data_IF_102780956486
#
_entry.id   IF_102780956486
#
_cell.length_a   1.000
_cell.length_b   1.000
_cell.length_c   1.000
_cell.angle_alpha   90.00
_cell.angle_beta   90.00
_cell.angle_gamma   90.00
#
_symmetry.space_group_name_H-M   'P 1'
#
loop_
_entity.id
_entity.type
_entity.pdbx_description
1 polymer ?
#
# COMPACT_ATOMS: atom_id res chain seq x y z
N UNK A 1 27.85 17.13 18.92
CA UNK A 1 25.52 16.92 19.13
C UNK A 1 25.90 15.92 18.42
N UNK A 2 25.21 14.53 18.68
CA UNK A 2 24.66 13.63 18.05
C UNK A 2 23.74 13.86 16.73
N UNK A 3 23.97 13.98 15.63
CA UNK A 3 23.10 13.40 14.03
C UNK A 3 21.84 12.93 14.63
N UNK A 4 20.82 13.50 14.10
CA UNK A 4 19.21 12.30 14.56
C UNK A 4 19.09 12.86 13.39
N UNK A 5 17.53 12.30 12.98
CA UNK A 5 16.36 12.23 12.09
C UNK A 5 14.89 11.97 12.73
N UNK A 6 14.34 12.71 12.99
CA UNK A 6 12.73 11.94 13.51
C UNK A 6 11.95 11.91 12.74
N UNK A 7 11.52 10.60 12.24
CA UNK A 7 10.66 9.74 11.87
C UNK A 7 9.20 9.74 11.86
N UNK A 8 8.12 10.67 11.11
CA UNK A 8 6.84 10.27 11.45
C UNK A 8 6.57 9.71 10.49
N UNK A 9 6.02 8.16 10.81
CA UNK A 9 5.58 7.18 9.70
C UNK A 9 4.24 6.29 9.97
N UNK A 10 3.49 6.51 8.91
CA UNK A 10 2.04 5.75 8.56
C UNK A 10 2.07 3.96 8.46
N UNK A 11 4.02 3.99 8.13
CA UNK A 11 3.82 1.86 8.17
C UNK A 11 4.23 1.65 9.90
N UNK A 12 4.07 0.21 9.59
CA UNK A 12 4.08 -0.75 10.65
C UNK A 12 4.70 -2.07 10.79
N UNK A 13 5.98 -2.12 9.56
CA UNK A 13 6.97 -3.10 9.23
C UNK A 13 7.93 -3.22 10.22
N UNK A 14 7.91 -4.54 11.01
CA UNK A 14 9.04 -4.96 11.24
C UNK A 14 10.74 -4.88 10.45
N UNK A 15 10.17 -5.16 8.86
CA UNK A 15 11.19 -4.61 7.93
C UNK A 15 11.81 -3.09 7.96
N UNK A 16 10.80 -2.11 8.37
CA UNK A 16 11.67 -1.00 8.14
C UNK A 16 12.27 -0.76 9.45
N UNK A 17 12.24 -1.34 10.86
CA UNK A 17 13.00 -1.12 11.53
C UNK A 17 14.38 -2.05 11.17
N UNK A 18 14.77 -2.80 10.38
CA UNK A 18 16.01 -2.82 10.16
C UNK A 18 16.66 -1.86 9.07
N UNK A 19 16.07 -1.26 8.33
CA UNK A 19 16.33 -0.29 7.29
C UNK A 19 16.51 0.95 8.17
N UNK A 20 16.05 1.20 9.39
CA UNK A 20 16.47 2.31 9.99
C UNK A 20 17.68 2.09 10.54
N UNK A 21 17.83 0.92 11.44
CA UNK A 21 19.09 -0.11 12.00
C UNK A 21 20.60 0.47 11.39
N UNK A 22 20.54 0.06 10.13
CA UNK A 22 21.19 0.14 9.03
C UNK A 22 21.67 1.51 8.55
N UNK A 23 21.08 2.21 8.23
CA UNK A 23 21.30 3.26 8.05
C UNK A 23 21.90 3.90 9.34
N UNK A 24 21.43 4.18 10.49
CA UNK A 24 22.38 4.32 11.59
C UNK A 24 23.58 4.12 11.55
N UNK A 25 23.86 2.99 11.60
CA UNK A 25 25.23 1.74 10.97
C UNK A 25 25.96 2.72 9.55
N UNK A 26 25.34 2.86 9.02
CA UNK A 26 26.43 3.58 7.71
C UNK A 26 26.68 5.41 8.03
N UNK A 27 26.02 5.99 8.29
CA UNK A 27 25.55 7.29 8.58
C UNK A 27 25.97 7.91 9.84
N UNK A 28 25.74 7.25 11.37
CA UNK A 28 25.83 7.78 12.09
C UNK A 28 25.08 8.53 13.03
N UNK A 29 23.57 8.54 12.07
CA UNK A 29 22.22 9.48 12.00
C UNK A 29 21.76 8.27 13.01
N UNK A 30 21.35 9.05 14.41
CA UNK A 30 20.11 8.24 15.28
C UNK A 30 18.68 8.39 14.26
N UNK A 31 17.92 7.50 14.20
CA UNK A 31 16.73 7.58 13.88
C UNK A 31 15.43 7.82 15.16
N UNK A 32 15.08 8.81 15.12
CA UNK A 32 13.62 8.55 16.29
C UNK A 32 12.52 8.41 15.55
N UNK A 33 11.68 7.15 15.58
CA UNK A 33 10.55 6.76 15.27
C UNK A 33 9.34 7.51 15.61
N UNK A 34 8.41 7.85 15.15
CA UNK A 34 7.09 7.70 15.90
C UNK A 34 5.92 7.34 15.11
N UNK A 35 5.27 6.07 15.25
CA UNK A 35 4.25 5.66 14.29
C UNK A 35 3.25 6.11 14.93
N UNK A 36 1.97 6.29 13.91
CA UNK A 36 0.44 6.35 13.96
C UNK A 36 0.13 6.04 12.80
N UNK A 37 -1.35 6.37 12.56
CA UNK A 37 -2.07 6.04 11.46
C UNK A 37 -1.93 7.04 10.10
N UNK A 38 -1.61 7.22 8.94
CA UNK A 38 -1.07 8.10 8.24
C UNK A 38 -1.88 9.59 8.31
N UNK A 39 -3.37 9.35 8.60
CA UNK A 39 -4.47 10.61 8.58
C UNK A 39 -4.13 11.29 9.71
N UNK A 40 -4.03 10.43 11.14
CA UNK A 40 -3.56 11.01 12.15
C UNK A 40 -2.47 11.78 12.64
N UNK A 41 -1.10 11.57 11.47
CA UNK A 41 0.24 11.77 11.07
C UNK A 41 -0.18 13.34 10.25
N UNK A 42 -1.03 13.44 9.65
CA UNK A 42 -1.04 14.33 8.57
C UNK A 42 -2.26 15.48 9.75
N UNK A 43 -2.72 15.26 10.33
CA UNK A 43 -3.13 16.20 11.37
C UNK A 43 -3.12 16.47 12.43
N UNK A 44 -1.79 15.85 12.60
CA UNK A 44 -0.74 15.78 14.24
C UNK A 44 0.14 17.41 13.29
N UNK A 45 0.64 17.05 11.98
CA UNK A 45 1.58 17.76 11.41
C UNK A 45 0.73 19.03 10.91
N UNK A 46 0.25 19.26 10.94
CA UNK A 46 -1.17 20.64 10.42
C UNK A 46 -1.19 21.47 11.60
N UNK A 47 -1.37 20.52 13.07
CA UNK A 47 -1.82 21.56 14.28
C UNK A 47 -0.33 21.95 15.00
N UNK A 48 0.87 21.20 14.57
CA UNK A 48 2.01 21.61 15.37
C UNK A 48 2.57 22.42 14.65
N UNK A 49 2.52 22.77 12.86
CA UNK A 49 2.68 23.75 11.95
C UNK A 49 4.29 24.13 12.39
N UNK A 50 4.63 24.96 12.60
CA UNK A 50 5.96 24.98 12.68
C UNK A 50 6.85 25.05 13.92
N UNK A 51 5.61 24.22 14.89
CA UNK A 51 6.88 23.70 15.92
C UNK A 51 6.66 21.77 15.78
N UNK A 52 6.63 21.17 14.93
CA UNK A 52 6.52 20.44 14.89
C UNK A 52 7.98 19.62 14.54
N UNK A 53 8.17 18.45 14.83
CA UNK A 53 9.50 17.63 15.38
C UNK A 53 9.33 16.90 14.61
N UNK A 54 8.82 16.29 13.40
CA UNK A 54 8.92 16.39 11.61
C UNK A 54 10.13 16.38 11.37
N UNK A 55 11.18 15.56 11.01
CA UNK A 55 12.02 15.95 9.64
C UNK A 55 11.42 15.07 8.80
N UNK A 56 11.38 13.88 8.72
CA UNK A 56 10.71 13.00 7.69
C UNK A 56 9.47 12.43 7.87
N UNK A 57 8.58 12.14 6.74
CA UNK A 57 7.38 11.40 6.88
C UNK A 57 7.06 11.06 6.09
N UNK A 58 6.82 9.27 6.28
CA UNK A 58 6.45 8.22 5.58
C UNK A 58 5.37 8.00 5.43
N UNK A 59 4.84 7.95 4.27
CA UNK A 59 3.61 7.61 4.43
C UNK A 59 3.17 6.28 3.34
N UNK A 60 1.80 5.83 3.90
CA UNK A 60 1.00 4.69 2.97
C UNK A 60 0.37 5.12 1.92
N UNK A 61 -0.01 4.72 0.79
CA UNK A 61 -0.90 4.97 -0.45
C UNK A 61 -0.51 6.65 -1.33
N UNK A 62 -0.25 6.80 -2.23
CA UNK A 62 0.05 8.01 -2.83
C UNK A 62 -0.69 8.95 -3.06
N UNK A 63 -2.12 8.94 -2.44
CA UNK A 63 -3.55 9.60 -2.04
C UNK A 63 -3.02 10.53 -1.03
N UNK A 64 -2.14 10.17 0.05
CA UNK A 64 -1.99 10.29 1.42
C UNK A 64 -0.74 11.12 1.39
N UNK A 65 0.25 10.86 0.73
CA UNK A 65 1.48 11.56 0.87
C UNK A 65 1.20 12.85 -0.69
N UNK A 66 0.74 12.59 -1.86
CA UNK A 66 0.13 13.92 -2.08
C UNK A 66 -0.97 14.64 -1.77
N UNK A 67 -1.43 14.12 -0.56
CA UNK A 67 -2.59 15.05 0.37
C UNK A 67 -1.73 15.79 1.17
N UNK A 68 -0.59 15.23 1.55
CA UNK A 68 0.34 16.06 2.77
C UNK A 68 1.06 17.29 1.57
N UNK A 69 1.46 16.80 0.78
CA UNK A 69 1.73 18.19 -0.40
C UNK A 69 1.27 18.81 -0.52
N UNK A 70 0.13 18.68 -1.00
CA UNK A 70 -1.05 19.92 -1.36
C UNK A 70 -1.83 20.93 -0.25
N UNK A 71 -1.60 20.06 0.98
CA UNK A 71 -1.63 20.57 2.40
C UNK A 71 -0.44 21.42 2.31
N UNK A 72 0.64 21.90 1.75
CA UNK A 72 2.13 22.40 2.17
C UNK A 72 2.49 21.84 3.46
N UNK A 73 2.75 20.66 3.47
CA UNK A 73 3.48 19.96 4.91
C UNK A 73 4.58 19.42 4.70
N UNK A 74 4.92 19.21 3.38
CA UNK A 74 6.41 18.95 2.63
C UNK A 74 7.08 19.92 2.24
N UNK A 75 8.30 19.85 2.20
CA UNK A 75 9.25 20.67 1.22
C UNK A 75 10.28 19.95 0.37
N UNK A 76 10.55 20.76 -0.99
CA UNK A 76 11.13 20.47 -1.62
C UNK A 76 12.66 19.77 -1.21
N UNK A 77 12.95 18.64 -2.03
CA UNK A 77 14.00 17.69 -2.02
C UNK A 77 15.16 17.79 -3.27
N UNK A 78 15.79 18.30 -3.15
CA UNK A 78 17.83 18.01 -4.21
C UNK A 78 18.05 17.06 -3.81
N UNK A 79 18.14 15.75 -4.43
CA UNK A 79 18.95 14.95 -4.11
C UNK A 79 19.18 14.08 -5.33
N UNK A 80 20.25 14.38 -6.26
CA UNK A 80 20.88 13.23 -7.28
C UNK A 80 20.58 11.20 -7.70
N UNK A 81 20.41 11.36 -6.45
CA UNK A 81 20.36 9.77 -5.90
C UNK A 81 18.65 9.41 -6.24
N UNK A 82 17.96 10.30 -5.66
CA UNK A 82 16.19 10.08 -5.41
C UNK A 82 16.21 10.08 -7.17
N UNK A 83 16.26 11.56 -8.03
CA UNK A 83 16.03 11.44 -9.08
C UNK A 83 16.27 10.91 -10.06
N UNK A 84 17.75 10.19 -9.94
CA UNK A 84 17.86 9.10 -10.90
C UNK A 84 17.63 7.54 -10.48
N UNK A 85 17.40 7.17 -9.17
CA UNK A 85 16.86 5.81 -8.85
C UNK A 85 15.49 5.62 -8.67
N UNK A 86 14.66 6.73 -8.34
CA UNK A 86 13.03 7.05 -8.17
C UNK A 86 12.21 7.06 -10.17
N UNK A 87 11.83 5.91 -10.41
CA UNK A 87 11.37 6.65 -11.61
C UNK A 87 9.90 7.46 -11.91
N UNK A 88 10.45 8.08 -12.64
CA UNK A 88 9.46 9.66 -13.31
C UNK A 88 7.97 9.59 -13.04
N UNK A 89 6.92 8.39 -13.24
CA UNK A 89 6.01 8.05 -12.34
C UNK A 89 5.51 7.94 -11.11
N UNK A 90 7.11 7.69 -9.87
CA UNK A 90 6.47 7.25 -8.65
C UNK A 90 6.97 8.45 -7.49
N UNK A 91 7.63 9.56 -8.60
CA UNK A 91 8.01 10.67 -7.59
C UNK A 91 7.02 12.12 -8.07
N UNK A 92 7.33 13.07 -7.10
CA UNK A 92 6.67 14.13 -7.21
C UNK A 92 7.13 15.25 -8.37
N UNK A 93 6.46 15.98 -9.09
CA UNK A 93 7.01 16.78 -10.18
C UNK A 93 7.69 17.83 -9.35
N UNK A 94 7.15 18.54 -8.66
CA UNK A 94 8.01 19.61 -7.33
C UNK A 94 8.96 19.28 -6.50
N UNK A 95 9.04 17.72 -6.63
CA UNK A 95 10.21 16.87 -5.99
C UNK A 95 9.69 17.59 -4.13
N UNK A 96 8.68 17.33 -3.94
CA UNK A 96 8.27 17.11 -2.35
C UNK A 96 8.25 15.64 -1.91
N UNK A 97 8.33 14.57 -2.44
CA UNK A 97 8.01 12.67 -2.15
C UNK A 97 8.94 12.36 -3.07
N UNK A 98 9.13 11.36 -2.95
CA UNK A 98 9.00 10.22 -3.20
C UNK A 98 8.76 8.84 -3.11
N UNK A 99 9.00 7.90 -3.79
CA UNK A 99 8.63 6.67 -3.57
C UNK A 99 9.84 5.86 -3.58
N UNK A 100 9.55 4.91 -1.78
CA UNK A 100 10.59 4.05 -1.26
C UNK A 100 9.93 2.82 -1.45
N UNK A 101 8.31 2.36 -1.82
CA UNK A 101 8.34 1.08 -2.13
C UNK A 101 6.87 0.90 -2.84
N UNK A 102 7.02 0.08 -3.44
CA UNK A 102 5.54 -0.39 -4.11
C UNK A 102 4.72 -2.07 -4.27
N UNK A 103 3.72 -1.54 -4.30
CA UNK A 103 2.95 -2.73 -4.28
C UNK A 103 1.71 -3.03 -5.31
N UNK A 104 1.82 -4.40 -5.31
CA UNK A 104 0.63 -4.49 -6.58
C UNK A 104 -0.70 -5.13 -5.96
N UNK A 105 -1.44 -4.98 -6.28
CA UNK A 105 -2.89 -5.66 -6.03
C UNK A 105 -3.37 -6.57 -6.86
N UNK A 106 -2.89 -7.87 -6.88
CA UNK A 106 -3.20 -9.12 -7.16
C UNK A 106 -4.65 -9.52 -6.88
N UNK A 107 -5.02 -10.60 -7.86
CA UNK A 107 -6.08 -11.54 -7.12
C UNK A 107 -5.58 -12.91 -7.00
N UNK A 108 -6.39 -13.73 -6.08
CA UNK A 108 -5.74 -14.72 -5.14
C UNK A 108 -6.76 -15.62 -6.07
N UNK A 109 -6.93 -17.00 -6.60
CA UNK A 109 -7.73 -17.35 -6.98
C UNK A 109 -7.80 -19.25 -6.56
N UNK A 110 -8.46 -20.01 -6.69
CA UNK A 110 -8.61 -21.34 -5.87
C UNK A 110 -9.28 -21.96 -7.01
N UNK A 111 -8.48 -22.72 -8.36
CA UNK A 111 -8.46 -23.67 -9.38
C UNK A 111 -9.74 -24.65 -9.18
N UNK A 112 -9.56 -24.84 -8.06
CA UNK A 112 -11.34 -25.54 -7.83
C UNK A 112 -12.24 -25.65 -7.54
N UNK A 113 -12.11 -24.19 -7.55
CA UNK A 113 -13.75 -22.82 -7.58
C UNK A 113 -13.62 -22.40 -8.33
N UNK A 114 -12.89 -21.93 -9.30
CA UNK A 114 -13.38 -20.75 -10.50
C UNK A 114 -12.10 -21.27 -11.06
N UNK A 115 -12.34 -20.84 -12.67
CA UNK A 115 -11.82 -21.07 -13.80
C UNK A 115 -10.42 -19.75 -14.06
N UNK A 116 -9.41 -20.35 -13.78
CA UNK A 116 -8.52 -19.05 -14.12
C UNK A 116 -8.24 -18.86 -14.75
N UNK A 117 -8.13 -19.68 -15.95
CA UNK A 117 -8.03 -18.93 -17.29
C UNK A 117 -9.00 -17.80 -17.81
N UNK A 118 -10.00 -17.68 -17.24
CA UNK A 118 -11.11 -16.38 -17.60
C UNK A 118 -11.35 -15.81 -16.96
N UNK A 119 -10.11 -15.24 -16.13
CA UNK A 119 -9.86 -14.22 -15.42
C UNK A 119 -8.32 -13.90 -15.47
N UNK A 120 -8.50 -12.53 -16.28
CA UNK A 120 -7.63 -11.38 -17.05
C UNK A 120 -7.08 -10.29 -15.95
N UNK A 121 -8.27 -9.37 -15.72
CA UNK A 121 -8.91 -8.45 -15.32
C UNK A 121 -9.26 -8.25 -13.98
N UNK A 122 -9.57 -7.04 -13.11
CA UNK A 122 -10.39 -7.06 -12.15
C UNK A 122 -11.41 -6.97 -12.78
N UNK A 123 -12.06 -6.38 -13.64
CA UNK A 123 -13.60 -6.37 -14.51
C UNK A 123 -14.08 -7.50 -14.44
N UNK A 124 -13.31 -9.09 -14.72
CA UNK A 124 -13.81 -10.09 -14.41
C UNK A 124 -14.25 -10.55 -13.63
N UNK A 125 -14.11 -9.96 -12.26
CA UNK A 125 -14.64 -10.34 -10.95
C UNK A 125 -16.56 -9.46 -10.93
N UNK A 126 -16.75 -9.09 -11.75
CA UNK A 126 -18.24 -8.81 -12.00
C UNK A 126 -19.06 -9.61 -12.57
N UNK A 127 -18.30 -10.78 -13.46
CA UNK A 127 -18.88 -12.28 -14.57
C UNK A 127 -19.93 -12.07 -13.31
N UNK A 128 -21.17 -12.69 -13.82
CA UNK A 128 -22.01 -13.60 -12.89
C UNK A 128 -21.74 -14.61 -12.95
N UNK A 129 -21.28 -15.91 -13.70
CA UNK A 129 -20.51 -16.98 -12.87
C UNK A 129 -19.76 -16.94 -11.95
N UNK A 130 -19.16 -16.27 -11.07
CA UNK A 130 -18.61 -15.85 -10.14
C UNK A 130 -19.52 -15.48 -8.70
N UNK A 131 -20.96 -15.32 -9.32
CA UNK A 131 -21.71 -15.53 -8.26
C UNK A 131 -21.76 -16.39 -6.84
N UNK A 132 -21.41 -15.54 -5.67
CA UNK A 132 -21.07 -16.44 -4.50
C UNK A 132 -19.65 -17.04 -4.54
N UNK A 133 -18.80 -16.80 -5.44
CA UNK A 133 -17.63 -16.85 -5.45
C UNK A 133 -16.40 -15.66 -5.11
N UNK A 134 -16.53 -14.89 -5.05
CA UNK A 134 -15.80 -13.53 -4.85
C UNK A 134 -15.92 -13.19 -3.06
N UNK A 135 -14.86 -12.80 -2.92
CA UNK A 135 -14.07 -12.47 -1.29
C UNK A 135 -13.25 -10.95 -1.24
N UNK A 136 -14.09 -10.22 -0.48
CA UNK A 136 -13.30 -8.28 -0.87
C UNK A 136 -13.62 -8.32 0.50
N UNK A 137 -12.11 -7.42 0.87
CA UNK A 137 -11.56 -6.64 1.80
C UNK A 137 -12.61 -5.06 2.19
N UNK A 138 -12.97 -5.27 3.11
CA UNK A 138 -13.96 -3.95 3.89
C UNK A 138 -13.56 -2.49 3.12
N UNK A 139 -15.09 -1.68 3.05
CA UNK A 139 -15.26 -0.67 1.92
C UNK A 139 -13.59 0.53 2.62
N UNK A 140 -13.20 0.41 4.21
CA UNK A 140 -12.79 1.37 4.79
C UNK A 140 -11.11 1.24 4.34
N UNK A 141 -10.82 0.03 3.51
CA UNK A 141 -9.52 -0.40 2.89
C UNK A 141 -8.68 0.56 2.46
N UNK A 142 -7.59 1.30 3.00
CA UNK A 142 -7.31 2.72 1.34
C UNK A 142 -6.79 1.91 0.49
N UNK A 143 -6.71 0.59 0.23
CA UNK A 143 -5.80 -0.30 -0.98
C UNK A 143 -7.75 -0.36 -2.09
N UNK A 144 -8.48 -1.26 -1.33
CA UNK A 144 -10.05 -0.61 -2.27
C UNK A 144 -9.96 0.70 -2.30
N UNK A 145 -10.08 1.55 -1.75
CA UNK A 145 -10.18 2.66 -2.72
C UNK A 145 -9.67 3.46 -3.15
N UNK A 146 -8.18 3.26 -3.67
CA UNK A 146 -7.31 3.68 -4.64
C UNK A 146 -7.52 2.99 -5.57
N UNK A 147 -7.57 1.14 -5.86
CA UNK A 147 -8.22 0.58 -6.41
C UNK A 147 -9.15 1.22 -7.29
N UNK A 148 -10.44 1.39 -6.41
CA UNK A 148 -11.52 1.91 -7.42
C UNK A 148 -11.27 4.17 -7.72
N UNK A 149 -10.60 4.24 -7.30
CA UNK A 149 -9.71 5.30 -7.73
C UNK A 149 -9.58 5.40 -9.38
N UNK A 150 -8.32 4.56 -9.02
CA UNK A 150 -7.64 3.95 -10.26
C UNK A 150 -8.57 3.52 -11.48
N UNK A 151 -9.55 2.54 -11.03
CA UNK A 151 -10.70 2.25 -11.93
C UNK A 151 -11.29 3.39 -12.56
N UNK A 152 -11.99 4.45 -11.64
CA UNK A 152 -12.24 5.67 -11.90
C UNK A 152 -11.55 6.27 -13.39
N UNK A 153 -10.24 6.92 -13.00
CA UNK A 153 -9.44 7.02 -14.22
C UNK A 153 -9.23 6.68 -15.18
N UNK A 154 -8.87 5.15 -15.37
CA UNK A 154 -8.92 4.39 -16.33
C UNK A 154 -10.02 4.39 -17.07
N UNK A 155 -11.48 4.07 -16.77
CA UNK A 155 -12.44 3.69 -17.13
C UNK A 155 -13.95 4.81 -16.97
N UNK A 156 -13.81 5.63 -16.17
CA UNK A 156 -15.14 6.54 -16.08
C UNK A 156 -15.63 5.86 -14.52
N UNK A 157 -16.56 6.95 -13.97
CA UNK A 157 -17.24 7.06 -13.37
C UNK A 157 -18.61 5.76 -13.09
N UNK A 158 -18.91 6.05 -14.51
CA UNK A 158 -20.19 5.12 -14.86
C UNK A 158 -19.73 3.28 -15.18
N UNK A 159 -18.50 2.47 -15.41
CA UNK A 159 -18.25 1.95 -15.51
C UNK A 159 -17.89 1.58 -14.48
N UNK A 160 -16.25 1.86 -14.06
CA UNK A 160 -16.35 1.73 -12.43
C UNK A 160 -17.73 1.29 -11.42
N UNK A 161 -18.68 2.22 -11.07
CA UNK A 161 -19.52 1.80 -10.42
C UNK A 161 -20.37 0.51 -11.03
N UNK A 162 -20.83 0.26 -12.44
CA UNK A 162 -21.48 -1.30 -12.77
C UNK A 162 -20.45 -2.61 -12.24
N UNK A 163 -19.14 -2.21 -12.35
CA UNK A 163 -18.21 -3.09 -12.31
C UNK A 163 -18.19 -3.05 -10.50
N UNK A 164 -18.07 -1.99 -9.81
CA UNK A 164 -18.47 -2.48 -8.54
C UNK A 164 -20.14 -3.36 -8.04
N UNK A 165 -21.12 -2.63 -9.03
CA UNK A 165 -21.91 -3.49 -8.27
C UNK A 165 -21.84 -4.66 -8.75
N UNK A 166 -21.53 -5.27 -9.92
CA UNK A 166 -21.41 -6.31 -10.12
C UNK A 166 -20.38 -7.38 -9.31
N UNK A 167 -19.48 -6.84 -9.32
CA UNK A 167 -18.41 -7.87 -8.38
C UNK A 167 -18.96 -7.68 -6.85
N UNK A 168 -19.46 -6.81 -6.19
CA UNK A 168 -20.33 -6.90 -4.95
C UNK A 168 -21.52 -7.71 -5.17
N UNK A 169 -22.37 -7.93 -6.11
CA UNK A 169 -23.43 -8.94 -6.23
C UNK A 169 -22.68 -10.43 -5.94
N UNK A 170 -21.10 -10.81 -6.01
CA UNK A 170 -20.59 -11.49 -6.37
C UNK A 170 -20.45 -12.32 -4.80
N UNK A 171 -19.89 -11.36 -3.96
CA UNK A 171 -19.85 -12.01 -2.66
C UNK A 171 -20.17 -13.08 -2.03
N UNK A 172 -19.63 -13.93 -1.38
CA UNK A 172 -20.10 -14.79 -0.74
C UNK A 172 -19.92 -14.78 0.91
N UNK A 173 -19.19 -14.02 1.25
CA UNK A 173 -18.78 -14.15 2.94
C UNK A 173 -19.02 -12.68 3.48
N UNK A 174 -18.92 -12.23 4.23
CA UNK A 174 -18.54 -10.61 4.96
C UNK A 174 -17.69 -10.97 4.59
N UNK A 175 -17.52 -9.16 4.45
CA UNK A 175 -16.09 -8.19 4.26
C UNK A 175 -15.07 -8.39 5.05
N UNK A 176 -13.97 -8.90 4.70
CA UNK A 176 -12.56 -9.37 5.36
C UNK A 176 -12.01 -7.88 5.84
N UNK A 177 -11.55 -8.08 7.03
CA UNK A 177 -10.70 -7.11 7.42
C UNK A 177 -9.12 -6.97 7.03
N UNK A 178 -8.86 -8.01 6.59
CA UNK A 178 -7.42 -8.10 6.50
C UNK A 178 -7.26 -8.98 5.03
N UNK A 179 -6.34 -8.63 4.08
CA UNK A 179 -6.08 -9.28 2.90
C UNK A 179 -5.37 -11.04 3.17
N UNK A 180 -4.90 -11.20 4.56
CA UNK A 180 -4.21 -12.78 4.81
C UNK A 180 -6.16 -13.68 5.00
N UNK A 181 -6.60 -12.85 5.49
CA UNK A 181 -8.22 -13.57 5.90
C UNK A 181 -8.73 -13.95 4.45
N UNK A 182 -8.44 -12.89 3.08
CA UNK A 182 -8.79 -13.50 1.91
C UNK A 182 -8.36 -14.67 1.61
N UNK A 183 -6.93 -14.65 1.89
CA UNK A 183 -6.42 -15.95 1.20
C UNK A 183 -6.51 -17.09 1.94
N UNK A 184 -6.85 -16.81 3.57
CA UNK A 184 -7.08 -17.90 4.40
C UNK A 184 -8.88 -18.65 3.34
N UNK A 185 -9.47 -17.42 3.54
CA UNK A 185 -10.45 -17.85 2.85
C UNK A 185 -10.87 -18.68 1.62
N UNK A 186 -9.78 -18.19 0.67
CA UNK A 186 -10.13 -19.20 -0.40
C UNK A 186 -9.14 -20.10 -0.69
N UNK A 187 -8.41 -20.56 -0.09
CA UNK A 187 -7.50 -21.67 0.74
C UNK A 187 -8.38 -22.66 0.65
N UNK A 188 -9.35 -21.88 1.76
CA UNK A 188 -10.28 -23.46 2.59
C UNK A 188 -11.90 -23.31 1.76
N UNK A 189 -11.42 -23.03 0.06
CA UNK A 189 -12.73 -23.17 -0.50
C UNK A 189 -13.78 -21.95 0.01
N UNK A 190 -14.29 -21.21 0.95
CA UNK A 190 -15.12 -20.83 1.62
C UNK A 190 -15.31 -19.08 0.45
N UNK A 191 -14.71 -18.94 -0.30
CA UNK A 191 -14.64 -17.98 -1.83
C UNK A 191 -13.89 -18.41 -3.46
N UNK A 192 -14.02 -18.26 -4.09
CA UNK A 192 -12.95 -19.02 -5.39
C UNK A 192 -11.88 -17.93 -5.45
N UNK A 193 -12.19 -16.45 -4.92
CA UNK A 193 -11.51 -15.24 -5.34
C UNK A 193 -11.51 -14.27 -4.70
N UNK A 194 -10.30 -13.41 -4.68
CA UNK A 194 -10.05 -11.77 -3.72
C UNK A 194 -9.00 -11.03 -4.59
N UNK A 195 -9.18 -10.36 -4.09
CA UNK A 195 -8.30 -9.07 -4.17
C UNK A 195 -7.37 -8.71 -3.17
N UNK A 196 -6.24 -8.79 -2.98
CA UNK A 196 -5.09 -8.94 -2.18
C UNK A 196 -3.56 -7.89 -2.39
N UNK A 197 -3.15 -7.31 -1.80
CA UNK A 197 -1.49 -7.34 -1.88
C UNK A 197 -0.62 -8.07 -2.13
N UNK A 198 0.24 -8.27 -3.13
CA UNK A 198 0.89 -9.42 -3.52
C UNK A 198 2.09 -9.66 -2.35
N UNK A 199 2.65 -8.94 -1.61
CA UNK A 199 3.41 -9.00 -0.46
C UNK A 199 2.68 -10.17 0.30
N UNK A 200 1.44 -10.06 1.11
CA UNK A 200 0.73 -10.39 1.82
C UNK A 200 0.80 -12.10 1.50
N UNK A 201 0.90 -12.34 0.27
CA UNK A 201 0.84 -14.13 -0.47
C UNK A 201 2.10 -14.51 0.02
N UNK A 202 3.73 -13.03 -0.40
CA UNK A 202 5.07 -13.97 -0.35
C UNK A 202 5.66 -13.61 0.59
N UNK A 203 4.77 -13.55 2.18
CA UNK A 203 4.99 -13.23 3.45
C UNK A 203 4.39 -14.39 4.05
N UNK A 204 3.31 -15.05 3.44
CA UNK A 204 2.45 -16.59 4.01
C UNK A 204 3.62 -17.53 3.26
N UNK A 205 3.62 -17.33 2.08
CA UNK A 205 4.51 -18.38 1.50
C UNK A 205 6.06 -18.80 1.95
N UNK A 206 7.02 -17.20 2.17
CA UNK A 206 7.77 -17.36 2.67
C UNK A 206 7.66 -17.73 4.49
N UNK A 207 6.61 -18.09 5.22
CA UNK A 207 6.62 -19.13 6.59
C UNK A 207 5.84 -17.63 7.30
N UNK A 208 6.59 -16.43 7.26
CA UNK A 208 6.17 -15.27 8.25
C UNK A 208 5.84 -15.44 9.20
N UNK A 209 4.05 -15.51 8.23
CA UNK A 209 2.69 -15.62 9.22
C UNK A 209 2.56 -17.18 10.19
N UNK A 210 3.72 -18.00 9.90
CA UNK A 210 3.81 -19.19 10.34
C UNK A 210 3.31 -20.59 9.25
N UNK A 211 3.52 -21.68 9.47
CA UNK A 211 3.43 -23.40 8.43
C UNK A 211 2.35 -22.91 7.91
N UNK A 212 1.09 -22.76 8.82
CA UNK A 212 -0.38 -22.95 8.40
C UNK A 212 -0.36 -21.95 7.27
N UNK A 213 -0.05 -20.83 7.33
CA UNK A 213 -0.48 -20.40 6.63
C UNK A 213 0.34 -20.06 5.33
N UNK A 214 1.41 -20.84 5.18
CA UNK A 214 2.19 -20.87 4.16
C UNK A 214 1.44 -21.72 3.30
N UNK A 215 0.88 -23.12 4.12
CA UNK A 215 0.14 -24.02 3.43
C UNK A 215 -1.17 -23.42 2.68
N UNK A 216 -1.92 -22.20 3.45
CA UNK A 216 -3.13 -22.14 2.56
C UNK A 216 -2.71 -21.19 1.19
N UNK A 217 -1.66 -20.30 1.64
CA UNK A 217 -1.14 -19.83 0.33
C UNK A 217 -0.67 -20.46 -0.79
N UNK A 218 0.23 -21.54 -0.58
CA UNK A 218 0.50 -22.88 -1.23
C UNK A 218 -0.65 -23.73 -2.23
N UNK A 219 -1.96 -23.17 -1.70
CA UNK A 219 -3.31 -24.08 -2.11
C UNK A 219 -3.69 -22.72 -3.17
N UNK A 220 -3.64 -21.62 -2.94
CA UNK A 220 -4.07 -20.52 -4.56
C UNK A 220 -2.90 -20.13 -5.67
N UNK A 221 -3.31 -19.71 -6.48
CA UNK A 221 -2.89 -19.48 -7.92
C UNK A 221 -2.83 -17.84 -7.99
N UNK A 222 -2.16 -17.19 -7.66
CA UNK A 222 -1.94 -15.31 -8.06
C UNK A 222 -1.65 -15.66 -9.66
N UNK A 223 -2.90 -14.20 -9.73
CA UNK A 223 -3.52 -13.93 -11.19
C UNK A 223 -2.94 -12.40 -10.52
N UNK A 224 -1.75 -12.16 -11.83
CA UNK A 224 -1.46 -10.46 -11.97
C UNK A 224 -2.79 -10.25 -13.02
N UNK A 225 -3.80 -8.74 -12.00
CA UNK A 225 -4.18 -8.00 -13.34
C UNK A 225 -3.65 -7.64 -14.58
N UNK A 226 -4.39 -7.49 -15.93
CA UNK A 226 -3.43 -6.67 -16.99
C UNK A 226 -4.80 -5.35 -17.29
N UNK A 227 -4.48 -4.38 -17.28
CA UNK A 227 -3.17 -3.61 -16.23
C UNK A 227 -3.33 -3.80 -14.40
N UNK A 228 -2.49 -4.39 -13.91
CA UNK A 228 -2.07 -3.93 -12.44
C UNK A 228 -2.42 -2.86 -12.01
N UNK A 229 -3.14 -2.69 -10.80
CA UNK A 229 -2.99 -1.41 -9.85
C UNK A 229 -1.70 -1.54 -9.25
N UNK A 230 -0.79 -0.61 -9.21
CA UNK A 230 -0.01 -0.34 -8.51
C UNK A 230 -0.24 1.25 -7.24
N UNK A 231 0.33 0.71 -6.17
CA UNK A 231 0.28 2.11 -5.22
C UNK A 231 1.84 2.00 -4.71
N UNK A 232 2.21 3.20 -3.79
CA UNK A 232 3.41 3.37 -3.44
C UNK A 232 3.42 3.43 -1.41
N UNK A 233 4.37 3.29 -1.06
CA UNK A 233 4.61 4.36 -0.18
C UNK A 233 5.57 5.62 -0.46
N UNK A 234 5.52 5.96 0.20
CA UNK A 234 6.29 7.65 0.26
C UNK A 234 6.93 8.30 0.92
N UNK A 235 8.10 8.69 0.58
CA UNK A 235 8.65 10.17 1.86
C UNK A 235 8.76 11.14 1.13
N UNK A 236 8.46 12.20 2.24
CA UNK A 236 8.77 13.46 2.23
C UNK A 236 9.69 14.33 3.53
N UNK A 237 10.66 15.49 3.44
CA UNK A 237 11.12 16.14 3.94
C UNK A 237 9.55 17.38 4.77
N UNK A 238 9.51 16.96 5.79
CA UNK A 238 8.53 18.12 6.63
C UNK A 238 8.75 19.51 6.80
N UNK A 239 7.58 20.27 6.49
CA UNK A 239 7.94 21.55 5.68
C UNK A 239 8.75 22.56 6.17
N UNK A 240 9.21 22.05 8.38
CA UNK A 240 9.60 22.71 8.97
C UNK A 240 10.84 21.96 9.57
N UNK A 241 11.47 21.34 8.80
CA UNK A 241 12.23 19.67 9.40
C UNK A 241 13.44 20.64 9.54
N UNK A 242 13.99 20.62 11.39
CA UNK A 242 15.32 20.84 11.58
C UNK A 242 16.72 19.97 11.22
N UNK A 243 16.34 18.64 11.13
CA UNK A 243 17.20 17.81 10.77
C UNK A 243 17.04 17.54 9.03
N UNK A 244 17.29 18.40 8.18
CA UNK A 244 16.67 18.61 7.08
C UNK A 244 18.01 17.96 6.26
N UNK A 245 19.08 18.02 6.26
CA UNK A 245 20.26 17.06 5.67
C UNK A 245 20.31 15.63 5.86
N UNK A 246 19.90 15.26 7.42
CA UNK A 246 19.94 13.84 8.33
C UNK A 246 18.44 13.09 7.47
N UNK A 247 17.18 14.42 6.50
CA UNK A 247 16.56 13.52 6.15
C UNK A 247 16.53 12.51 5.03
N UNK A 248 17.32 13.70 3.95
CA UNK A 248 17.43 13.75 2.58
C UNK A 248 18.53 12.77 2.20
N UNK A 249 19.24 12.28 3.36
CA UNK A 249 20.63 11.20 3.49
C UNK A 249 19.42 9.72 3.23
#
# INVERSE_FOLDING_TARGET
>A
TEKEVKVYSGRHYNTDRSVYKKFAEETGIKVRLIEAAGISLIERLKREGKNSQADLILLVDAARITNAAKAGLLQRIESSNLENDVPVGLKDPNKEWYALTRRVRVMVANPKVVDVSKINDYTDLADPSLKGKVCLRNRKSPYNQSLVANQILNKGESETKAWLSGMISNVSQPFFPGDISIVRAVSKRKCGIGIVNHYYVARMLAGINGRRDALYAKRTTVLTPNPAHVNISAGGVAKYATNKNEAIK
#
